data_IF_117216941663
#
_entry.id   IF_117216941663
#
_cell.length_a   1.000
_cell.length_b   1.000
_cell.length_c   1.000
_cell.angle_alpha   90.00
_cell.angle_beta   90.00
_cell.angle_gamma   90.00
#
_symmetry.space_group_name_H-M   'P 1'
#
loop_
_entity.id
_entity.type
_entity.pdbx_description
1 polymer ?
#
# COMPACT_ATOMS: atom_id res chain seq x y z
N UNK A 1 17.64 -16.91 21.52
CA UNK A 1 17.33 -16.32 21.02
C UNK A 1 17.03 -15.91 19.55
N UNK A 2 16.30 -15.73 18.30
CA UNK A 2 16.04 -15.86 17.25
C UNK A 2 15.72 -14.64 17.14
N UNK A 3 16.48 -13.38 16.72
CA UNK A 3 16.11 -12.48 15.95
C UNK A 3 16.40 -12.62 14.99
N UNK A 4 15.10 -12.99 13.88
CA UNK A 4 15.37 -12.56 12.37
C UNK A 4 13.88 -12.75 12.04
N UNK A 5 12.89 -11.52 12.46
CA UNK A 5 11.96 -10.71 11.40
C UNK A 5 12.18 -9.76 11.09
N UNK A 6 12.31 -8.86 10.46
CA UNK A 6 12.30 -7.49 10.22
C UNK A 6 10.70 -7.38 10.16
N UNK A 7 10.82 -6.43 11.20
CA UNK A 7 9.73 -5.64 11.79
C UNK A 7 9.19 -4.30 11.08
N UNK A 8 9.39 -4.76 9.72
CA UNK A 8 8.96 -4.06 8.81
C UNK A 8 7.38 -2.66 9.15
N UNK A 9 7.76 -1.67 9.11
CA UNK A 9 6.23 -0.73 9.99
C UNK A 9 5.74 -0.98 8.94
N UNK A 10 4.33 -1.58 9.74
CA UNK A 10 2.66 -1.86 9.28
C UNK A 10 1.90 -0.34 9.32
N UNK A 11 1.14 -0.05 8.29
CA UNK A 11 0.71 1.13 8.23
C UNK A 11 -0.78 0.85 7.95
N UNK A 12 -1.65 1.51 8.34
CA UNK A 12 -3.24 1.46 8.52
C UNK A 12 -3.63 2.39 6.60
N UNK A 13 -4.46 2.12 6.18
CA UNK A 13 -5.00 3.00 5.01
C UNK A 13 -4.61 4.48 5.11
N UNK A 14 -5.35 4.87 5.97
CA UNK A 14 -5.33 6.62 6.28
C UNK A 14 -3.80 6.98 6.50
N UNK A 15 -2.57 6.12 7.35
CA UNK A 15 -1.21 6.76 7.24
C UNK A 15 -0.84 6.49 5.59
N UNK A 16 -0.87 5.47 4.54
CA UNK A 16 -0.44 5.19 3.52
C UNK A 16 -0.98 6.31 2.29
N UNK A 17 -2.07 7.19 2.35
CA UNK A 17 -2.80 7.72 1.99
C UNK A 17 -2.34 9.08 2.22
N UNK A 18 -1.89 9.68 3.34
CA UNK A 18 -1.93 10.99 4.15
C UNK A 18 -0.44 10.98 3.71
N UNK A 19 0.39 10.09 3.89
CA UNK A 19 1.59 10.29 3.03
C UNK A 19 2.19 11.13 2.14
N UNK A 20 3.62 11.65 2.22
CA UNK A 20 3.79 11.91 0.97
C UNK A 20 4.51 11.01 0.35
N UNK A 21 4.75 10.07 0.50
CA UNK A 21 6.03 8.56 -0.31
C UNK A 21 5.22 8.58 -1.76
N UNK A 22 3.26 8.89 -1.88
CA UNK A 22 2.53 8.68 -3.10
C UNK A 22 2.26 9.86 -3.27
N UNK A 23 2.14 9.77 -4.74
CA UNK A 23 1.28 10.96 -5.85
C UNK A 23 -0.21 11.11 -5.41
N UNK A 24 -1.05 12.10 -5.77
CA UNK A 24 -2.18 12.38 -5.41
C UNK A 24 -2.73 10.94 -6.34
N UNK A 25 -2.61 11.04 -7.60
CA UNK A 25 -3.35 9.75 -8.14
C UNK A 25 -3.18 8.36 -7.62
N UNK A 26 -1.72 7.88 -7.21
CA UNK A 26 -1.51 6.96 -6.58
C UNK A 26 -2.38 6.50 -5.23
N UNK A 27 -2.78 8.10 -4.20
CA UNK A 27 -3.40 8.22 -3.50
C UNK A 27 -5.11 7.67 -3.40
N UNK A 28 -5.22 8.20 -4.67
CA UNK A 28 -6.73 7.68 -4.96
C UNK A 28 -6.64 6.06 -4.98
N UNK A 29 -6.17 6.10 -6.05
CA UNK A 29 -5.63 4.02 -6.15
C UNK A 29 -5.96 3.36 -5.03
N UNK A 30 -4.91 3.56 -3.54
CA UNK A 30 -4.33 3.01 -2.33
C UNK A 30 -5.99 3.13 -2.03
N UNK A 31 -6.92 4.55 -1.88
CA UNK A 31 -7.79 4.44 -1.15
C UNK A 31 -9.04 3.58 -1.52
N UNK A 32 -8.57 3.17 -3.14
CA UNK A 32 -9.87 2.11 -3.44
C UNK A 32 -9.05 0.78 -3.12
N UNK A 33 -8.04 0.20 -3.44
CA UNK A 33 -7.76 -0.74 -3.33
C UNK A 33 -7.23 -1.17 -1.76
N UNK A 34 -6.79 -0.75 -0.72
CA UNK A 34 -6.97 -0.99 0.56
C UNK A 34 -8.21 -0.67 1.47
N UNK A 35 -8.41 -1.56 2.45
CA UNK A 35 -9.16 -1.88 3.18
C UNK A 35 -9.12 -0.92 4.28
N UNK A 36 -9.98 -0.46 5.01
CA UNK A 36 -9.68 0.27 6.30
C UNK A 36 -9.45 -0.12 7.66
N UNK A 37 -9.77 -1.75 7.77
CA UNK A 37 -9.21 -2.32 8.87
C UNK A 37 -7.87 -3.47 8.79
N UNK A 38 -7.19 -3.20 7.74
CA UNK A 38 -6.23 -3.48 6.88
C UNK A 38 -4.97 -2.70 7.70
N UNK A 39 -3.94 -3.61 8.06
CA UNK A 39 -2.44 -2.83 7.88
C UNK A 39 -1.74 -3.18 6.68
N UNK A 40 -0.53 -2.49 6.19
CA UNK A 40 0.22 -3.03 5.04
C UNK A 40 1.60 -2.74 5.32
N UNK A 41 2.50 -3.40 4.53
CA UNK A 41 3.95 -2.45 4.80
C UNK A 41 3.78 -1.04 3.50
N UNK A 42 4.86 -0.68 3.66
CA UNK A 42 5.45 0.29 2.10
C UNK A 42 5.17 -0.78 1.63
N UNK A 43 6.21 -1.50 0.81
CA UNK A 43 6.42 -2.44 0.08
C UNK A 43 5.53 -3.03 -0.20
N UNK A 44 4.21 -4.01 0.24
CA UNK A 44 3.20 -4.32 0.33
C UNK A 44 1.89 -3.53 -0.74
N UNK A 45 1.80 -2.18 -0.35
CA UNK A 45 1.52 -1.31 -0.54
C UNK A 45 1.69 -0.75 -1.88
N UNK A 46 2.70 -0.86 -2.05
CA UNK A 46 3.33 -0.71 -3.53
C UNK A 46 3.31 -1.89 -4.48
N UNK A 47 3.35 -3.16 -4.37
CA UNK A 47 2.97 -3.89 -5.21
C UNK A 47 1.77 -3.97 -5.47
N UNK A 48 0.55 -3.43 -4.31
CA UNK A 48 -1.01 -3.74 -4.92
C UNK A 48 -0.89 -2.51 -5.98
N UNK A 49 -0.35 -1.46 -5.91
CA UNK A 49 -0.43 -0.39 -6.52
C UNK A 49 -0.25 -0.50 -7.81
N UNK A 50 1.12 -1.27 -7.98
CA UNK A 50 2.00 -1.40 -9.29
C UNK A 50 0.94 -2.67 -9.95
N UNK A 51 0.41 -3.86 -9.38
CA UNK A 51 -0.27 -4.73 -9.59
C UNK A 51 -1.79 -3.93 -10.52
N UNK A 52 -2.10 -3.03 -9.61
CA UNK A 52 -3.86 -2.12 -10.50
C UNK A 52 -3.20 -1.90 -11.61
N UNK A 53 -2.06 -0.71 -11.53
CA UNK A 53 -1.63 0.13 -12.46
C UNK A 53 -1.30 -0.79 -13.73
N UNK A 54 -0.62 -1.98 -13.45
CA UNK A 54 -0.14 -3.00 -14.51
C UNK A 54 -1.03 -4.16 -15.54
N UNK A 55 -2.35 -3.94 -14.04
CA UNK A 55 -3.40 -4.80 -15.15
C UNK A 55 -4.10 -4.01 -16.31
N UNK A 56 -3.57 -3.75 -16.99
CA UNK A 56 -4.46 -3.19 -18.55
C UNK A 56 -5.49 -3.59 -17.89
N UNK A 57 -6.79 -2.56 -17.54
CA UNK A 57 -8.22 -2.61 -17.43
C UNK A 57 -8.64 -3.73 -18.95
N UNK A 58 -9.30 -4.69 -18.30
CA UNK A 58 -9.81 -5.45 -19.46
C UNK A 58 -11.11 -5.04 -19.40
N UNK A 59 -11.19 -3.93 -20.16
CA UNK A 59 -12.68 -3.18 -20.37
C UNK A 59 -12.47 -3.69 -21.82
#
# INVERSE_FOLDING_TARGET
MKANRTNEPVFGKTQLVNSALFAAAEKDVLQVILQADQQYTLEESKQKLESYLKTPLAL
#
